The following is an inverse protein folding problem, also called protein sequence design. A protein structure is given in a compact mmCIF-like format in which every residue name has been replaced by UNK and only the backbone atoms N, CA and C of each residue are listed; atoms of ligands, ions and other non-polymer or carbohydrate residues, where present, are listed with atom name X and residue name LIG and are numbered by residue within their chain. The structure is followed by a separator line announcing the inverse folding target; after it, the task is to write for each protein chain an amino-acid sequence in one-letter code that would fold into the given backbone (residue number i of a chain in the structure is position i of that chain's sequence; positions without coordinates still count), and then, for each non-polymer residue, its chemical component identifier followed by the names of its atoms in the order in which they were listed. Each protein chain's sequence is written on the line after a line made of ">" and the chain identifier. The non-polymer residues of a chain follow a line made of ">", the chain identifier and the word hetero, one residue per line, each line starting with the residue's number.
data_IF_245431562171
#
_entry.id   IF_245431562171
#
_cell.length_a   1.000
_cell.length_b   1.000
_cell.length_c   1.000
_cell.angle_alpha   90.00
_cell.angle_beta   90.00
_cell.angle_gamma   90.00
#
_symmetry.space_group_name_H-M   'P 1'
#
loop_
_entity.id
_entity.type
_entity.pdbx_description
1 polymer ?
#
# COMPACT_ATOMS: atom_id res chain seq x y z
N UNK A 1 -1.76 2.43 9.42
CA UNK A 1 -0.94 1.98 8.84
C UNK A 1 0.55 1.59 9.60
N UNK A 2 1.04 0.13 9.33
CA UNK A 2 1.44 -0.31 10.46
C UNK A 2 3.15 0.10 9.90
N UNK A 3 3.67 1.74 10.42
CA UNK A 3 4.84 2.15 10.10
C UNK A 3 5.97 1.07 10.83
N UNK A 4 5.86 -0.21 11.73
CA UNK A 4 6.61 -0.77 12.42
C UNK A 4 7.19 -1.65 11.16
N UNK A 5 6.51 -2.35 10.29
CA UNK A 5 7.37 -3.52 9.41
C UNK A 5 8.24 -2.52 8.40
N UNK A 6 7.83 -1.53 7.76
CA UNK A 6 8.70 -0.73 6.96
C UNK A 6 9.78 -0.15 8.13
N UNK A 7 9.79 0.51 9.32
CA UNK A 7 10.96 0.32 10.03
C UNK A 7 11.80 -0.77 10.82
N UNK A 8 11.26 -2.27 10.44
CA UNK A 8 11.98 -2.94 10.58
C UNK A 8 12.86 -3.65 9.43
N UNK A 9 12.06 -3.54 8.04
CA UNK A 9 12.93 -3.46 7.05
C UNK A 9 14.02 -2.21 6.88
N UNK A 10 13.83 -1.22 6.96
CA UNK A 10 15.02 0.09 7.42
C UNK A 10 16.26 -0.76 8.63
N UNK A 11 15.36 -0.85 9.20
CA UNK A 11 16.72 -1.31 10.43
C UNK A 11 17.31 -2.49 9.72
N UNK A 12 17.22 -3.70 9.47
CA UNK A 12 17.30 -4.92 9.00
C UNK A 12 18.24 -3.98 7.08
N UNK A 13 17.95 -3.37 6.55
CA UNK A 13 19.16 -3.23 5.27
C UNK A 13 20.29 -1.81 6.03
N UNK A 14 19.78 -1.12 7.28
CA UNK A 14 20.91 -1.09 7.67
C UNK A 14 22.36 -1.49 8.39
N UNK A 15 22.20 -3.02 8.52
CA UNK A 15 23.49 -3.93 9.36
C UNK A 15 23.97 -3.71 8.07
N UNK A 16 23.59 -4.15 6.55
CA UNK A 16 24.20 -4.49 5.60
C UNK A 16 25.23 -3.14 4.87
N UNK A 17 24.74 -2.05 5.05
CA UNK A 17 25.31 -0.69 4.65
C UNK A 17 26.40 -0.94 4.62
N UNK A 18 27.36 -1.45 5.82
CA UNK A 18 29.00 -1.95 5.74
C UNK A 18 29.37 -2.72 4.87
N UNK A 19 28.93 -3.68 4.11
CA UNK A 19 29.25 -5.57 3.52
C UNK A 19 29.76 -5.34 2.24
N UNK A 20 29.78 -4.19 1.34
CA UNK A 20 30.31 -4.59 0.33
C UNK A 20 31.06 -3.12 -0.61
N UNK A 21 32.55 -3.60 -1.23
CA UNK A 21 32.54 -2.76 -2.97
C UNK A 21 31.37 -2.95 -3.08
N UNK A 22 30.42 -2.80 -3.12
CA UNK A 22 28.91 -2.60 -3.73
C UNK A 22 29.38 -3.07 -5.35
N UNK A 23 28.27 -4.51 -4.99
CA UNK A 23 28.32 -5.51 -6.34
C UNK A 23 27.03 -4.02 -7.09
N UNK A 24 27.52 -3.91 -8.09
CA UNK A 24 26.69 -3.06 -9.05
C UNK A 24 25.02 -3.07 -9.07
N UNK A 25 24.94 -4.93 -9.07
CA UNK A 25 23.17 -5.57 -9.22
C UNK A 25 22.76 -5.05 -7.48
N UNK A 26 23.45 -4.90 -6.55
CA UNK A 26 23.27 -4.13 -5.02
C UNK A 26 22.93 -2.73 -5.07
N UNK A 27 23.73 -2.02 -5.76
CA UNK A 27 23.74 -0.52 -6.18
C UNK A 27 22.48 -0.31 -6.42
N UNK A 28 22.09 -0.48 -7.44
CA UNK A 28 20.91 -0.78 -8.12
C UNK A 28 19.32 -0.83 -7.54
N UNK A 29 19.35 -2.44 -6.95
CA UNK A 29 18.47 -2.55 -6.18
C UNK A 29 18.10 -1.29 -4.78
N UNK A 30 19.12 -0.75 -4.43
CA UNK A 30 19.17 -0.16 -3.59
C UNK A 30 18.52 1.29 -3.93
N UNK A 31 18.83 1.76 -4.83
CA UNK A 31 18.61 3.20 -5.32
C UNK A 31 16.82 2.65 -6.28
N UNK A 32 16.96 1.78 -6.40
CA UNK A 32 15.37 0.98 -6.68
C UNK A 32 14.27 1.58 -5.68
N UNK A 33 15.12 0.86 -4.28
CA UNK A 33 14.38 0.98 -3.15
C UNK A 33 14.14 2.34 -2.99
N UNK A 34 15.18 3.22 -2.39
CA UNK A 34 15.09 4.41 -2.00
C UNK A 34 14.54 5.51 -2.91
N UNK A 35 14.06 5.27 -4.41
CA UNK A 35 13.32 5.95 -5.43
C UNK A 35 11.64 5.57 -4.67
N UNK A 36 11.65 4.38 -4.58
CA UNK A 36 10.69 3.72 -4.14
C UNK A 36 9.94 4.37 -2.94
N UNK A 37 10.60 4.43 -1.85
CA UNK A 37 10.35 5.08 -0.79
C UNK A 37 10.00 7.02 -0.58
N UNK A 38 10.86 7.09 -1.23
CA UNK A 38 10.52 8.27 -1.83
C UNK A 38 9.44 9.39 -2.48
N UNK A 39 9.05 8.13 -3.61
CA UNK A 39 7.81 8.50 -4.33
C UNK A 39 6.46 8.05 -2.62
N UNK A 40 6.35 7.01 -1.80
CA UNK A 40 5.83 6.87 -0.87
C UNK A 40 5.91 8.11 0.07
N UNK A 41 6.90 8.75 0.54
CA UNK A 41 7.09 9.79 1.23
C UNK A 41 6.23 11.45 0.88
N UNK A 42 6.57 11.54 -0.52
CA UNK A 42 5.76 12.60 -1.07
C UNK A 42 4.57 12.28 -1.40
N UNK A 43 3.95 10.74 -1.63
CA UNK A 43 2.45 10.72 -1.40
C UNK A 43 1.98 10.59 -0.09
N UNK A 44 2.38 10.65 1.16
CA UNK A 44 2.02 10.96 2.22
C UNK A 44 2.36 12.68 2.98
N UNK A 45 3.50 13.15 2.41
CA UNK A 45 3.71 14.33 2.65
C UNK A 45 2.73 15.17 1.42
N UNK A 46 1.76 14.90 1.15
CA UNK A 46 0.41 15.39 0.24
C UNK A 46 -0.72 14.27 1.39
N UNK A 47 -0.88 13.55 1.51
CA UNK A 47 -2.16 13.42 2.62
C UNK A 47 -2.00 14.23 3.36
N UNK A 48 -3.52 14.36 3.82
CA UNK A 48 -3.64 15.12 4.99
C UNK A 48 -4.88 14.58 5.19
N UNK A 49 -5.45 14.69 6.72
CA UNK A 49 -6.28 13.67 7.51
C UNK A 49 -8.01 14.25 7.02
N UNK A 50 -7.81 15.47 5.80
CA UNK A 50 -9.54 15.17 5.47
C UNK A 50 -9.40 14.77 4.29
N UNK A 51 -8.76 14.29 3.82
CA UNK A 51 -8.99 13.28 2.67
C UNK A 51 -9.55 11.57 2.91
N UNK A 52 -9.89 10.73 2.31
CA UNK A 52 -10.41 9.63 1.95
C UNK A 52 -9.02 8.67 2.74
N UNK A 53 -9.37 7.84 4.03
CA UNK A 53 -8.82 6.75 4.04
C UNK A 53 -8.69 5.74 3.53
N UNK A 54 -10.21 5.34 2.75
CA UNK A 54 -9.93 4.28 1.89
C UNK A 54 -9.52 4.62 0.49
N UNK A 55 -9.58 6.06 -0.17
CA UNK A 55 -8.74 5.98 -1.21
C UNK A 55 -7.25 6.08 -0.62
N UNK A 56 -6.55 6.85 0.22
CA UNK A 56 -5.20 6.76 0.69
C UNK A 56 -4.63 5.33 0.83
N UNK A 57 -5.39 4.23 1.19
CA UNK A 57 -5.20 2.80 1.29
C UNK A 57 -4.95 2.36 -0.01
N UNK A 58 -5.95 2.82 -1.07
CA UNK A 58 -6.02 2.38 -2.48
C UNK A 58 -4.73 2.71 -3.58
N UNK A 59 -4.45 4.35 -3.01
CA UNK A 59 -3.42 4.98 -3.95
C UNK A 59 -2.39 4.59 -3.09
N UNK A 60 -1.79 4.17 -2.03
CA UNK A 60 -0.60 3.36 -1.61
C UNK A 60 -0.01 2.25 -2.07
N UNK A 61 -1.12 1.48 -2.24
CA UNK A 61 -0.70 -0.16 -2.74
C UNK A 61 0.39 -0.18 -3.90
N UNK A 62 0.58 1.20 -4.39
CA UNK A 62 1.77 0.80 -5.81
C UNK A 62 2.89 1.12 -5.28
N UNK A 63 3.28 1.90 -4.44
CA UNK A 63 4.39 2.32 -3.68
C UNK A 63 4.97 1.64 -2.91
N UNK A 64 3.72 0.94 -1.95
CA UNK A 64 4.14 -0.41 -1.22
C UNK A 64 4.67 -1.66 -2.04
N UNK A 65 4.04 -2.03 -3.00
CA UNK A 65 4.67 -2.88 -3.79
C UNK A 65 5.82 -3.07 -4.22
N UNK A 66 6.26 -1.80 -4.68
CA UNK A 66 7.32 -1.53 -4.95
C UNK A 66 8.65 -1.37 -3.85
N UNK A 67 7.86 -1.26 -3.10
CA UNK A 67 9.32 -1.37 -1.48
C UNK A 67 9.45 -2.65 -0.95
N UNK A 68 8.36 -3.34 -1.37
CA UNK A 68 8.22 -5.03 -0.93
C UNK A 68 9.06 -5.64 -2.11
N UNK A 69 9.01 -5.55 -3.37
CA UNK A 69 9.42 -6.12 -4.61
C UNK A 69 11.39 -5.88 -4.05
N UNK A 70 11.54 -4.41 -4.13
CA UNK A 70 13.10 -4.14 -4.19
C UNK A 70 13.65 -4.95 -2.77
N UNK A 71 13.26 -4.48 -1.86
CA UNK A 71 13.56 -5.09 -0.63
C UNK A 71 13.46 -6.30 -0.46
N UNK A 72 12.89 -7.47 -1.54
CA UNK A 72 12.74 -9.08 -1.33
C UNK A 72 14.17 -9.34 -2.99
N UNK A 73 13.95 -8.48 -3.11
CA UNK A 73 15.59 -8.73 -4.24
C UNK A 73 16.63 -8.11 -3.77
N UNK A 74 16.70 -7.52 -2.65
CA UNK A 74 18.04 -7.04 -1.97
C UNK A 74 18.45 -8.32 -1.30
N UNK A 75 17.41 -8.36 -0.59
CA UNK A 75 17.48 -9.60 0.78
C UNK A 75 17.91 -10.80 0.14
N UNK A 76 17.69 -11.08 -1.21
CA UNK A 76 17.91 -12.44 -2.36
C UNK A 76 19.16 -12.50 -2.54
N UNK A 77 19.72 -11.33 -2.96
CA UNK A 77 21.24 -11.01 -2.96
C UNK A 77 22.13 -11.13 -2.02
N UNK A 78 21.60 -10.48 -0.68
CA UNK A 78 22.43 -10.53 0.39
C UNK A 78 22.26 -12.29 1.27
N UNK A 79 21.19 -13.11 0.48
CA UNK A 79 20.98 -13.91 1.16
C UNK A 79 22.58 -14.83 0.32
N UNK A 80 22.62 -14.54 -1.09
CA UNK A 80 23.59 -15.04 -2.07
C UNK A 80 25.10 -15.01 -1.86
N UNK A 81 25.02 -13.51 -1.51
CA UNK A 81 26.49 -13.13 -1.19
C UNK A 81 27.02 -13.84 0.10
N UNK A 82 26.16 -14.02 1.06
CA UNK A 82 26.35 -14.33 2.75
C UNK A 82 26.77 -16.10 2.69
N UNK A 83 25.76 -17.06 1.69
CA UNK A 83 25.86 -18.18 1.00
C UNK A 83 27.26 -18.16 0.49
N UNK A 84 27.51 -17.57 0.06
CA UNK A 84 29.06 -17.89 -0.59
C UNK A 84 30.43 -17.56 -0.14
N UNK A 85 29.98 -17.03 1.58
CA UNK A 85 31.25 -16.32 2.09
C UNK A 85 31.21 -17.11 3.79
N UNK A 86 32.61 -17.63 4.24
CA UNK A 86 32.49 -17.93 5.21
C UNK A 86 32.11 -17.17 6.95
N UNK A 87 31.85 -15.92 6.23
CA UNK A 87 31.38 -14.67 7.64
C UNK A 87 30.06 -14.80 8.64
N UNK A 88 30.60 -14.27 9.63
CA UNK A 88 29.20 -14.26 11.03
C UNK A 88 27.85 -13.71 10.61
N UNK A 89 27.21 -13.56 8.95
CA UNK A 89 25.91 -13.56 9.03
C UNK A 89 25.22 -14.94 8.99
N UNK A 90 24.01 -14.37 9.93
CA UNK A 90 23.03 -15.88 9.98
C UNK A 90 22.48 -15.73 8.50
N UNK A 91 21.87 -17.24 8.06
CA UNK A 91 21.31 -17.09 7.03
C UNK A 91 20.58 -17.05 7.17
N UNK A 92 19.36 -17.15 8.68
CA UNK A 92 18.99 -16.58 9.54
C UNK A 92 17.72 -15.29 9.39
N UNK A 93 19.02 -14.09 9.27
CA UNK A 93 18.43 -12.65 9.26
C UNK A 93 18.13 -12.41 8.00
N UNK A 94 19.19 -12.89 7.01
CA UNK A 94 18.76 -12.39 5.43
C UNK A 94 17.30 -13.38 4.91
N UNK A 95 16.66 -14.71 5.12
CA UNK A 95 15.73 -15.35 5.21
C UNK A 95 14.49 -14.32 6.06
N UNK A 96 14.57 -14.13 7.38
CA UNK A 96 13.63 -13.28 7.93
C UNK A 96 13.52 -11.92 7.51
N UNK A 97 14.34 -11.35 7.12
CA UNK A 97 13.94 -10.19 6.08
C UNK A 97 13.05 -10.47 4.59
N UNK A 98 13.92 -11.35 4.13
CA UNK A 98 12.60 -11.92 2.49
C UNK A 98 10.94 -12.17 3.34
N UNK A 99 11.13 -12.94 4.63
CA UNK A 99 9.33 -13.46 5.00
C UNK A 99 8.89 -12.00 5.54
N UNK A 100 9.42 -11.11 5.99
CA UNK A 100 8.74 -9.64 6.57
C UNK A 100 8.42 -8.70 5.54
N UNK A 101 9.31 -8.63 4.49
CA UNK A 101 8.93 -8.01 2.70
C UNK A 101 8.03 -8.51 2.31
N UNK A 102 7.59 -9.93 2.80
CA UNK A 102 6.22 -10.41 1.76
C UNK A 102 4.88 -10.16 2.43
N UNK A 103 4.94 -9.61 4.19
CA UNK A 103 3.62 -9.87 5.01
C UNK A 103 3.43 -8.69 5.48
N UNK A 104 3.82 -7.45 4.27
CA UNK A 104 2.97 -6.34 4.56
C UNK A 104 1.25 -6.23 4.58
N UNK A 105 0.69 -5.97 5.97
CA UNK A 105 -0.87 -6.07 6.42
C UNK A 105 -1.46 -4.90 5.22
N UNK A 106 -0.85 -4.24 4.79
CA UNK A 106 -1.47 -2.96 4.26
C UNK A 106 -2.19 -3.87 2.54
N UNK A 107 -1.59 -4.63 2.14
CA UNK A 107 -1.83 -5.52 1.10
C UNK A 107 -3.41 -6.72 1.60
N UNK A 108 -3.37 -6.70 2.45
CA UNK A 108 -4.53 -7.56 3.06
C UNK A 108 -5.58 -6.58 2.76
N UNK A 109 -5.80 -5.16 3.47
CA UNK A 109 -6.44 -4.12 3.52
C UNK A 109 -6.92 -3.98 2.16
N UNK A 110 -5.96 -3.72 1.01
CA UNK A 110 -6.31 -2.94 -0.45
C UNK A 110 -7.06 -4.36 -0.76
N UNK A 111 -6.87 -5.18 -0.73
CA UNK A 111 -7.42 -6.55 -1.11
C UNK A 111 -8.99 -6.46 -1.39
N UNK A 112 -9.03 -6.15 0.36
CA UNK A 112 -10.18 -6.25 0.83
C UNK A 112 -11.18 -5.37 0.65
N UNK A 113 -10.97 -3.64 0.39
CA UNK A 113 -11.47 -2.70 -0.16
C UNK A 113 -11.53 -3.13 -1.92
N UNK A 114 -11.08 -3.42 -2.24
CA UNK A 114 -10.73 -3.88 -4.12
C UNK A 114 -12.08 -4.61 -4.38
N UNK A 115 -12.32 -5.96 -3.35
CA UNK A 115 -13.33 -6.82 -3.25
C UNK A 115 -15.04 -6.13 -3.05
N UNK A 116 -14.63 -5.30 -1.80
CA UNK A 116 -15.87 -4.66 -1.54
C UNK A 116 -16.47 -3.83 -3.12
N UNK A 117 -15.47 -2.93 -3.59
CA UNK A 117 -15.80 -2.34 -4.54
C UNK A 117 -16.35 -3.02 -5.67
N UNK A 118 -15.47 -4.34 -6.03
CA UNK A 118 -15.75 -5.10 -7.76
C UNK A 118 -17.29 -5.53 -6.74
N UNK A 119 -17.46 -6.29 -5.68
CA UNK A 119 -19.51 -6.90 -6.13
C UNK A 119 -19.73 -5.92 -5.77
N UNK A 120 -19.68 -4.31 -5.65
CA UNK A 120 -20.74 -3.97 -5.40
C UNK A 120 -20.90 -3.09 -6.96
N UNK A 121 -19.42 -2.97 -7.75
CA UNK A 121 -19.73 -2.90 -9.54
C UNK A 121 -20.89 -3.90 -10.40
N UNK A 122 -20.49 -5.02 -9.49
CA UNK A 122 -21.07 -6.37 -10.25
C UNK A 122 -22.85 -6.21 -9.09
N UNK A 123 -23.56 -5.42 -8.63
CA UNK A 123 -25.22 -5.46 -8.18
C UNK A 123 -24.78 -6.52 -6.90
N UNK A 124 -23.60 -7.00 -6.76
CA UNK A 124 -24.01 -7.96 -5.82
C UNK A 124 -23.88 -7.81 -4.44
N UNK A 125 -24.49 -7.51 -3.64
CA UNK A 125 -24.46 -6.85 -2.05
C UNK A 125 -23.16 -7.33 -1.08
N UNK A 126 -21.48 -6.62 -0.80
CA UNK A 126 -20.99 -7.11 0.01
C UNK A 126 -21.17 -7.88 1.27
N UNK A 127 -20.41 -9.04 1.27
CA UNK A 127 -20.92 -9.65 2.96
C UNK A 127 -20.82 -8.10 3.96
N UNK A 128 -21.59 -8.38 4.81
CA UNK A 128 -21.55 -7.54 5.95
C UNK A 128 -20.39 -8.03 6.80
N UNK A 129 -19.57 -8.69 7.19
CA UNK A 129 -18.29 -9.04 7.80
C UNK A 129 -17.45 -8.62 6.86
N UNK A 130 -17.48 -8.40 5.58
CA UNK A 130 -16.10 -8.01 4.57
C UNK A 130 -16.31 -6.09 4.78
N UNK A 131 -17.35 -5.56 5.35
CA UNK A 131 -17.47 -4.45 5.58
C UNK A 131 -17.01 -4.12 6.92
N UNK A 132 -17.58 -4.82 7.86
CA UNK A 132 -17.00 -4.89 9.20
C UNK A 132 -15.72 -4.46 9.66
N UNK A 133 -15.09 -5.65 8.60
CA UNK A 133 -13.05 -5.86 9.25
C UNK A 133 -12.62 -4.45 8.43
N UNK A 134 -13.66 -4.26 7.01
CA UNK A 134 -12.41 -3.00 6.55
C UNK A 134 -13.03 -1.93 7.45
N UNK A 135 -14.23 -1.52 8.26
CA UNK A 135 -14.46 -0.30 9.07
C UNK A 135 -13.66 -0.45 10.23
N UNK A 136 -13.07 -1.57 10.85
CA UNK A 136 -12.75 -1.76 11.78
C UNK A 136 -11.06 -1.34 12.01
N UNK A 137 -10.73 -2.00 10.33
CA UNK A 137 -9.45 -1.72 10.15
C UNK A 137 -8.70 -0.40 9.79
N UNK A 138 -9.99 0.01 9.02
CA UNK A 138 -9.64 1.85 8.84
C UNK A 138 -9.73 2.84 10.14
N UNK A 139 -10.66 2.21 11.82
CA UNK A 139 -10.89 2.62 12.54
C UNK A 139 -11.55 3.75 12.13
N UNK A 140 -12.98 3.13 11.16
CA UNK A 140 -14.62 3.78 11.36
C UNK A 140 -15.11 3.31 11.86
N UNK A 141 -15.01 3.55 13.03
CA UNK A 141 -15.44 3.05 13.90
C UNK A 141 -17.09 3.45 14.33
N UNK A 142 -17.36 5.17 14.31
CA UNK A 142 -18.05 5.98 14.35
C UNK A 142 -18.88 6.53 13.63
N UNK A 143 -20.27 6.60 13.78
CA UNK A 143 -21.54 7.50 12.36
C UNK A 143 -20.60 8.78 12.29
N UNK A 144 -19.86 9.52 13.12
CA UNK A 144 -19.75 10.57 12.48
C UNK A 144 -17.84 10.48 11.78
N UNK A 145 -17.45 9.47 12.19
CA UNK A 145 -15.98 8.91 11.90
C UNK A 145 -16.44 8.43 9.89
N UNK A 146 -17.63 7.53 9.68
CA UNK A 146 -18.16 7.14 8.57
C UNK A 146 -18.39 8.21 7.86
N UNK A 147 -19.53 9.53 8.08
CA UNK A 147 -19.96 10.25 7.31
C UNK A 147 -18.75 11.11 7.10
N UNK A 148 -18.16 11.38 7.90
CA UNK A 148 -16.66 12.09 7.37
C UNK A 148 -15.66 11.78 6.59
N UNK A 149 -15.88 10.46 6.27
CA UNK A 149 -14.83 9.56 5.50
C UNK A 149 -15.74 9.46 3.77
N UNK A 150 -16.76 9.23 4.56
CA UNK A 150 -18.03 9.26 3.13
C UNK A 150 -17.77 10.63 2.24
N UNK A 151 -17.86 11.54 2.82
CA UNK A 151 -17.75 13.33 2.69
C UNK A 151 -16.17 13.42 2.01
N UNK A 152 -15.43 12.27 2.27
CA UNK A 152 -13.98 12.88 1.96
C UNK A 152 -13.97 12.20 0.42
N UNK A 153 -14.31 11.18 0.62
CA UNK A 153 -13.99 10.21 -0.45
C UNK A 153 -15.06 11.16 -2.15
N UNK A 154 -16.32 11.81 -1.45
CA UNK A 154 -16.55 12.00 -2.42
C UNK A 154 -16.08 13.03 -3.09
N UNK A 155 -15.77 14.24 -2.07
CA UNK A 155 -15.17 15.26 -3.10
C UNK A 155 -13.86 14.54 -3.24
N UNK A 156 -12.93 14.45 -3.13
CA UNK A 156 -12.22 13.28 -4.28
C UNK A 156 -12.39 12.95 -5.20
N UNK A 157 -13.47 11.85 -5.43
CA UNK A 157 -14.28 11.49 -6.97
C UNK A 157 -14.77 12.86 -7.47
N UNK A 158 -15.28 13.86 -6.71
CA UNK A 158 -15.48 15.04 -8.05
C UNK A 158 -14.20 15.66 -8.21
N UNK A 159 -13.76 16.18 -7.62
CA UNK A 159 -12.32 16.69 -7.76
C UNK A 159 -11.42 15.67 -8.98
N UNK A 160 -11.35 14.05 -8.76
CA UNK A 160 -11.08 13.77 -10.06
C UNK A 160 -12.25 13.71 -11.60
N UNK A 161 -13.26 13.59 -11.35
CA UNK A 161 -14.00 13.87 -12.10
C UNK A 161 -13.50 15.25 -12.94
N UNK A 162 -13.87 16.52 -12.07
CA UNK A 162 -13.50 18.03 -12.92
C UNK A 162 -12.11 17.68 -13.53
N UNK A 163 -11.08 16.82 -12.95
CA UNK A 163 -9.70 16.75 -13.99
C UNK A 163 -9.87 16.17 -15.12
N UNK A 164 -11.22 14.54 -15.30
CA UNK A 164 -11.00 14.18 -16.23
C UNK A 164 -12.03 14.76 -16.94
N UNK A 165 -11.87 15.96 -17.73
CA UNK A 165 -12.37 16.64 -19.06
C UNK A 165 -11.82 15.96 -20.44
N UNK A 166 -10.92 14.94 -20.17
CA UNK A 166 -11.10 13.91 -21.63
C UNK A 166 -10.81 12.60 -21.02
N UNK A 167 -12.30 11.77 -21.54
CA UNK A 167 -12.81 10.86 -21.97
C UNK A 167 -12.72 9.78 -20.95
N UNK A 168 -13.67 9.14 -20.35
CA UNK A 168 -14.14 8.30 -19.64
C UNK A 168 -15.52 7.76 -19.03
N UNK A 169 -16.66 8.49 -19.68
CA UNK A 169 -18.08 8.60 -18.89
C UNK A 169 -18.93 8.01 -18.05
N UNK A 170 -18.62 6.02 -19.06
CA UNK A 170 -19.26 5.80 -19.54
C UNK A 170 -19.93 4.61 -17.91
N UNK A 171 -18.91 4.34 -16.86
CA UNK A 171 -19.10 3.85 -15.76
C UNK A 171 -19.43 4.47 -14.30
N UNK A 172 -19.48 6.06 -14.56
CA UNK A 172 -19.61 6.83 -13.35
C UNK A 172 -20.98 7.37 -13.63
N UNK A 173 -22.04 7.27 -15.00
CA UNK A 173 -22.93 7.44 -14.53
C UNK A 173 -24.42 6.23 -13.96
N UNK A 174 -23.63 5.24 -14.19
CA UNK A 174 -24.43 4.20 -13.20
C UNK A 174 -24.32 3.88 -11.95
N UNK A 175 -24.13 5.05 -10.92
CA UNK A 175 -23.84 5.46 -9.89
C UNK A 175 -24.20 6.60 -9.40
N UNK A 176 -24.86 7.52 -9.96
CA UNK A 176 -25.42 8.09 -9.96
C UNK A 176 -27.10 8.32 -9.70
N UNK A 177 -27.60 7.27 -10.68
CA UNK A 177 -28.98 7.12 -10.61
C UNK A 177 -29.48 5.89 -9.70
N UNK A 178 -28.21 5.79 -9.15
CA UNK A 178 -28.77 4.82 -7.85
C UNK A 178 -28.78 5.23 -6.37
N UNK A 179 -28.32 6.64 -6.18
CA UNK A 179 -28.52 7.25 -5.09
C UNK A 179 -29.55 8.16 -5.17
N UNK A 180 -30.04 8.70 -6.30
CA UNK A 180 -31.44 9.14 -6.37
C UNK A 180 -32.29 8.64 -6.08
N UNK A 181 -32.31 7.46 -6.05
CA UNK A 181 -33.52 6.47 -6.63
C UNK A 181 -33.93 6.05 -4.68
N UNK A 182 -32.99 6.27 -3.97
CA UNK A 182 -33.36 5.58 -2.35
C UNK A 182 -33.10 6.80 -1.24
N UNK A 183 -33.35 8.04 -1.82
CA UNK A 183 -33.46 9.04 -0.79
C UNK A 183 -34.58 9.25 -0.37
#
# INVERSE_FOLDING_TARGET
>A
MDLNSVRCLTNSISRFIHLAPLDEILCKNCEELDAAVNEAREFLEKWSPRMSKILCVLQSKPFILKIQISSVKISSILCELVGSSPSTLSLSDAQFCKQESQNLKLDKVSELIEEILRSQSEGITPHADYLMSMLRTLNLTSSQELLSECIAFEKERIKAKENQTKGGLDQISCTIEFMSLHS
#
